data_IF_509341627435
#
_entry.id   IF_509341627435
#
_cell.length_a   1.000
_cell.length_b   1.000
_cell.length_c   1.000
_cell.angle_alpha   90.00
_cell.angle_beta   90.00
_cell.angle_gamma   90.00
#
_symmetry.space_group_name_H-M   'P 1'
#
loop_
_entity.id
_entity.type
_entity.pdbx_description
1 polymer ?
#
# COMPACT_ATOMS: atom_id res chain seq x y z
N UNK A 1 31.25 20.98 -45.69
CA UNK A 1 32.08 19.45 -45.19
C UNK A 1 32.50 19.41 -43.95
N UNK A 2 33.43 20.52 -43.60
CA UNK A 2 34.44 20.82 -42.50
C UNK A 2 34.01 21.54 -41.33
N UNK A 3 32.57 22.18 -41.62
CA UNK A 3 32.12 23.06 -40.49
C UNK A 3 30.73 21.84 -40.09
N UNK A 4 30.40 21.00 -40.59
CA UNK A 4 29.38 19.70 -40.25
C UNK A 4 29.94 19.01 -39.21
N UNK A 5 31.39 18.34 -39.53
CA UNK A 5 32.40 17.81 -38.64
C UNK A 5 32.70 18.56 -37.24
N UNK A 6 32.77 19.45 -37.39
CA UNK A 6 33.22 20.70 -35.98
C UNK A 6 32.25 20.58 -35.34
N UNK A 7 30.82 20.75 -35.96
CA UNK A 7 29.21 20.36 -35.14
C UNK A 7 29.45 19.22 -34.36
N UNK A 8 29.86 18.17 -35.26
CA UNK A 8 29.57 16.90 -35.02
C UNK A 8 30.35 15.66 -33.76
N UNK A 9 31.83 16.91 -33.67
CA UNK A 9 32.81 16.78 -32.81
C UNK A 9 32.38 17.46 -31.29
N UNK A 10 31.60 18.27 -31.80
CA UNK A 10 31.07 19.09 -30.46
C UNK A 10 29.99 18.82 -29.58
N UNK A 11 29.47 18.23 -30.39
CA UNK A 11 27.91 17.82 -29.71
C UNK A 11 28.41 16.37 -29.09
N UNK A 12 29.08 15.91 -29.52
CA UNK A 12 29.66 14.04 -28.92
C UNK A 12 30.45 14.64 -27.59
N UNK A 13 31.46 15.60 -27.41
CA UNK A 13 32.26 15.97 -26.28
C UNK A 13 31.32 16.46 -24.85
N UNK A 14 29.92 17.12 -25.06
CA UNK A 14 29.12 17.88 -24.19
C UNK A 14 28.35 16.44 -23.67
N UNK A 15 28.59 15.43 -24.16
CA UNK A 15 27.88 13.93 -23.37
C UNK A 15 29.24 12.89 -22.75
N UNK A 16 30.14 13.55 -22.61
CA UNK A 16 31.15 12.96 -21.64
C UNK A 16 31.60 13.35 -20.54
N UNK A 17 30.29 14.61 -19.81
CA UNK A 17 30.78 15.29 -18.67
C UNK A 17 29.94 15.11 -17.57
N UNK A 18 28.51 14.04 -17.82
CA UNK A 18 27.98 13.93 -16.44
C UNK A 18 29.24 13.06 -15.92
N UNK A 19 30.11 13.64 -14.40
CA UNK A 19 30.38 12.98 -13.90
C UNK A 19 29.19 12.61 -12.66
N UNK A 20 29.02 11.01 -12.76
CA UNK A 20 27.94 10.60 -11.69
C UNK A 20 27.64 12.12 -10.32
N UNK A 21 26.90 12.62 -10.09
CA UNK A 21 26.55 13.35 -8.78
C UNK A 21 26.08 11.94 -7.56
N UNK A 22 26.82 11.81 -6.54
CA UNK A 22 26.83 11.13 -6.03
C UNK A 22 25.41 11.36 -4.92
N UNK A 23 24.68 10.62 -4.30
CA UNK A 23 23.44 10.89 -3.62
C UNK A 23 23.53 10.79 -2.38
N UNK A 24 23.54 11.90 -1.95
CA UNK A 24 23.25 12.34 -0.49
C UNK A 24 22.28 11.69 0.34
N UNK A 25 21.89 11.53 1.48
CA UNK A 25 20.80 11.02 2.34
C UNK A 25 19.30 11.55 1.99
N UNK A 26 19.45 12.60 1.74
CA UNK A 26 18.33 13.29 1.49
C UNK A 26 17.59 13.31 0.23
N UNK A 27 18.54 13.40 -1.00
CA UNK A 27 18.33 13.05 -2.68
C UNK A 27 17.76 11.16 -2.04
N UNK A 28 18.52 10.47 -1.68
CA UNK A 28 18.06 9.17 -2.02
C UNK A 28 16.50 8.86 -1.32
N UNK A 29 15.99 9.54 -0.33
CA UNK A 29 14.95 9.79 0.61
C UNK A 29 13.86 9.95 0.04
N UNK A 30 14.28 11.31 -0.76
CA UNK A 30 13.29 11.99 -1.39
C UNK A 30 12.93 11.34 -2.77
N UNK A 31 14.00 10.61 -3.42
CA UNK A 31 14.15 9.83 -4.77
C UNK A 31 12.77 8.13 -4.10
N UNK A 32 13.32 7.34 -2.82
CA UNK A 32 12.68 6.74 -2.50
C UNK A 32 11.30 7.01 -2.65
N UNK A 33 10.79 8.27 -2.06
CA UNK A 33 9.36 8.53 -1.45
C UNK A 33 8.67 8.42 -2.92
N UNK A 34 8.92 9.75 -3.72
CA UNK A 34 8.89 9.27 -5.32
C UNK A 34 8.24 7.94 -6.08
N UNK A 35 9.57 7.03 -6.13
CA UNK A 35 9.85 5.91 -6.44
C UNK A 35 9.25 4.55 -6.23
N UNK A 36 9.09 4.10 -4.82
CA UNK A 36 9.23 2.80 -4.12
C UNK A 36 7.60 2.76 -4.52
N UNK A 37 7.57 1.29 -4.94
CA UNK A 37 6.17 0.29 -5.12
C UNK A 37 5.39 0.90 -3.80
N UNK A 38 5.66 0.39 -2.72
CA UNK A 38 4.91 0.16 -1.44
C UNK A 38 4.12 1.60 -1.33
N UNK A 39 5.07 2.71 -1.63
CA UNK A 39 4.14 4.55 -1.68
C UNK A 39 3.48 4.43 -2.85
N UNK A 40 3.78 3.98 -4.35
CA UNK A 40 2.82 4.13 -5.26
C UNK A 40 1.41 3.49 -5.04
N UNK A 41 2.09 1.94 -4.11
CA UNK A 41 0.68 0.93 -3.60
C UNK A 41 -0.56 1.50 -2.75
N UNK A 42 0.41 2.35 -1.46
CA UNK A 42 -0.47 3.38 -0.63
C UNK A 42 -1.37 4.28 -1.35
N UNK A 43 -0.93 5.05 -2.26
CA UNK A 43 -1.38 5.98 -3.38
C UNK A 43 -2.56 5.75 -3.49
N UNK A 44 -2.55 4.44 -4.21
CA UNK A 44 -3.64 3.49 -5.28
C UNK A 44 -4.91 2.91 -3.80
N UNK A 45 -4.67 3.03 -2.63
CA UNK A 45 -5.56 2.73 -2.10
C UNK A 45 -6.35 3.67 -1.07
N UNK A 46 -5.21 5.17 -1.11
CA UNK A 46 -6.34 6.48 -0.81
C UNK A 46 -7.09 6.91 -1.84
N UNK A 47 -6.75 6.60 -3.11
CA UNK A 47 -7.43 6.70 -4.62
C UNK A 47 -8.80 5.73 -4.45
N UNK A 48 -8.75 4.46 -3.99
CA UNK A 48 -9.94 3.76 -3.94
C UNK A 48 -10.80 4.30 -2.91
N UNK A 49 -10.44 4.60 -1.70
CA UNK A 49 -11.25 5.23 -0.75
C UNK A 49 -11.99 6.38 -0.97
N UNK A 50 -11.16 7.44 -1.94
CA UNK A 50 -11.65 8.22 -2.19
C UNK A 50 -12.88 8.65 -3.30
N UNK A 51 -13.03 6.87 -3.96
CA UNK A 51 -13.67 6.74 -4.62
C UNK A 51 -15.03 6.13 -4.17
N UNK A 52 -14.72 5.59 -3.49
CA UNK A 52 -15.90 4.78 -2.40
C UNK A 52 -16.48 5.97 -1.46
N UNK A 53 -15.54 6.67 -0.97
CA UNK A 53 -16.49 8.13 -0.46
C UNK A 53 -17.00 9.11 -1.15
N UNK A 54 -16.83 8.87 -2.53
CA UNK A 54 -17.76 9.53 -3.36
C UNK A 54 -18.82 9.21 -3.85
N UNK A 55 -18.89 7.55 -3.74
CA UNK A 55 -19.99 6.17 -4.90
C UNK A 55 -20.64 6.47 -3.71
N UNK A 56 -20.40 6.41 -1.99
CA UNK A 56 -21.37 6.60 -1.25
C UNK A 56 -22.05 8.20 -0.82
N UNK A 57 -21.52 9.15 -1.47
CA UNK A 57 -22.22 10.89 -1.34
C UNK A 57 -22.91 10.75 -2.22
N UNK A 58 -22.61 10.44 -3.67
CA UNK A 58 -23.36 10.15 -4.11
C UNK A 58 -24.91 9.21 -4.45
N UNK A 59 -24.27 8.25 -3.38
CA UNK A 59 -25.75 7.59 -2.91
C UNK A 59 -27.30 8.39 -2.94
N UNK A 60 -26.76 9.49 -2.52
CA UNK A 60 -28.21 10.88 -2.24
C UNK A 60 -28.63 11.07 -3.27
N UNK A 61 -28.41 10.62 -4.13
CA UNK A 61 -29.02 11.44 -5.44
C UNK A 61 -29.86 10.14 -6.43
N UNK A 62 -31.47 9.93 -6.51
CA UNK A 62 -32.11 8.96 -7.12
C UNK A 62 -31.09 8.15 -8.22
N UNK A 63 -31.08 7.00 -8.61
CA UNK A 63 -30.67 5.57 -9.57
C UNK A 63 -31.48 6.38 -10.46
N UNK A 64 -31.62 5.86 -11.55
CA UNK A 64 -32.27 5.69 -12.80
C UNK A 64 -31.67 4.62 -13.85
N UNK A 65 -32.66 3.65 -13.76
CA UNK A 65 -32.05 2.28 -14.48
C UNK A 65 -33.20 2.01 -15.65
N UNK A 66 -32.68 1.83 -17.34
CA UNK A 66 -33.76 1.37 -18.34
C UNK A 66 -33.48 -0.50 -17.78
N UNK A 67 -34.23 -0.70 -17.97
CA UNK A 67 -34.18 -2.25 -18.24
C UNK A 67 -35.24 -2.64 -19.64
N UNK A 68 -34.83 -3.69 -20.41
CA UNK A 68 -35.43 -4.16 -21.57
C UNK A 68 -35.55 -5.78 -21.55
N UNK A 69 -36.48 -5.93 -21.45
CA UNK A 69 -36.27 -7.95 -21.77
C UNK A 69 -37.31 -8.27 -22.62
N UNK A 70 -36.63 -9.28 -23.11
CA UNK A 70 -37.50 -10.35 -24.61
C UNK A 70 -37.60 -11.46 -23.95
N UNK A 71 -39.07 -12.12 -23.96
CA UNK A 71 -39.27 -13.44 -23.47
C UNK A 71 -40.08 -14.38 -24.76
N UNK A 72 -39.72 -15.87 -24.66
CA UNK A 72 -40.62 -16.75 -25.07
C UNK A 72 -41.39 -17.75 -24.04
N UNK A 73 -42.41 -17.39 -24.15
CA UNK A 73 -43.32 -18.65 -23.09
C UNK A 73 -44.12 -19.19 -24.02
N UNK A 74 -44.16 -20.71 -23.83
CA UNK A 74 -45.13 -21.32 -24.73
C UNK A 74 -45.84 -21.96 -23.39
N UNK A 75 -47.10 -22.44 -23.39
CA UNK A 75 -48.02 -23.21 -22.40
C UNK A 75 -49.22 -23.10 -22.63
N UNK A 76 -49.91 -23.29 -22.05
CA UNK A 76 -51.76 -23.18 -21.14
C UNK A 76 -51.90 -21.90 -20.81
N UNK A 77 -52.72 -21.16 -21.50
CA UNK A 77 -53.30 -19.61 -21.73
C UNK A 77 -54.13 -19.49 -21.81
N UNK A 78 -54.80 -18.26 -20.98
CA UNK A 78 -56.23 -17.80 -21.61
C UNK A 78 -56.08 -17.20 -22.48
N UNK A 79 -56.78 -17.38 -23.43
CA UNK A 79 -56.99 -16.60 -24.53
C UNK A 79 -57.71 -15.37 -24.09
N UNK A 80 -57.38 -13.95 -23.95
CA UNK A 80 -58.08 -12.32 -23.80
C UNK A 80 -58.87 -12.35 -24.60
N UNK A 81 -59.79 -12.55 -25.05
CA UNK A 81 -60.67 -12.23 -26.31
C UNK A 81 -61.85 -13.36 -26.15
N UNK A 82 -61.27 -14.10 -26.44
CA UNK A 82 -62.40 -15.82 -26.04
C UNK A 82 -62.26 -16.61 -25.03
N UNK A 83 -61.63 -15.85 -23.86
CA UNK A 83 -61.53 -16.73 -22.58
C UNK A 83 -61.19 -18.13 -22.71
N UNK A 84 -60.91 -18.55 -23.69
CA UNK A 84 -60.35 -19.94 -24.12
C UNK A 84 -59.48 -20.24 -23.39
N UNK A 85 -58.82 -21.50 -22.91
CA UNK A 85 -57.60 -22.07 -22.52
C UNK A 85 -56.92 -22.89 -23.35
N UNK A 86 -56.01 -22.26 -24.15
CA UNK A 86 -55.17 -22.29 -25.48
C UNK A 86 -53.94 -23.21 -25.32
N UNK A 87 -53.28 -23.75 -25.97
CA UNK A 87 -51.81 -23.89 -25.64
C UNK A 87 -51.22 -23.31 -26.62
N UNK A 88 -50.20 -21.97 -26.78
CA UNK A 88 -49.78 -21.45 -27.53
C UNK A 88 -47.61 -20.87 -27.24
N UNK A 89 -47.38 -20.50 -28.20
CA UNK A 89 -46.15 -19.71 -27.69
C UNK A 89 -46.34 -18.67 -28.04
N UNK A 90 -46.19 -17.72 -26.85
CA UNK A 90 -46.15 -16.40 -27.17
C UNK A 90 -44.31 -15.44 -27.27
N UNK A 91 -44.44 -14.49 -27.77
CA UNK A 91 -43.20 -13.56 -27.23
C UNK A 91 -43.04 -12.28 -26.94
N UNK A 92 -42.78 -11.87 -25.86
CA UNK A 92 -43.35 -11.04 -24.79
C UNK A 92 -42.02 -9.81 -25.32
N UNK A 93 -42.29 -8.62 -25.14
CA UNK A 93 -40.76 -7.20 -25.12
C UNK A 93 -41.55 -6.62 -24.01
N UNK A 94 -40.66 -6.18 -22.67
CA UNK A 94 -40.98 -5.25 -22.00
C UNK A 94 -39.75 -4.55 -21.69
N UNK A 95 -40.62 -2.95 -21.35
CA UNK A 95 -39.24 -2.07 -21.51
C UNK A 95 -39.91 -1.19 -19.74
N UNK A 96 -38.91 -0.73 -19.25
CA UNK A 96 -39.23 -0.25 -17.85
C UNK A 96 -38.17 0.82 -17.50
N UNK A 97 -38.32 1.91 -16.91
CA UNK A 97 -37.09 3.49 -16.68
C UNK A 97 -37.84 3.38 -15.02
N UNK A 98 -36.54 2.99 -14.31
CA UNK A 98 -37.00 2.79 -12.95
C UNK A 98 -35.92 3.49 -12.35
N UNK A 99 -36.45 4.42 -11.17
CA UNK A 99 -35.64 5.11 -10.57
C UNK A 99 -35.89 4.91 -8.71
N UNK A 100 -34.77 5.47 -7.71
CA UNK A 100 -35.62 4.66 -6.23
C UNK A 100 -33.90 5.81 -6.01
N UNK A 101 -34.80 6.36 -5.04
CA UNK A 101 -34.39 6.77 -3.63
C UNK A 101 -34.66 6.93 -2.64
N UNK A 102 -33.73 6.81 -1.22
CA UNK A 102 -34.07 6.63 0.05
C UNK A 102 -34.41 8.42 -0.04
N UNK A 103 -35.76 8.83 0.96
CA UNK A 103 -35.97 10.00 1.76
C UNK A 103 -35.32 10.18 3.14
N UNK A 104 -35.63 9.09 3.90
CA UNK A 104 -34.89 9.29 4.92
C UNK A 104 -35.25 8.10 5.84
N UNK A 105 -33.78 7.44 6.39
CA UNK A 105 -33.70 6.28 6.76
C UNK A 105 -32.73 6.23 8.11
N UNK A 106 -33.28 7.21 9.19
CA UNK A 106 -32.59 7.74 11.04
C UNK A 106 -31.15 7.62 10.46
N UNK A 107 -30.74 8.68 9.90
CA UNK A 107 -29.16 9.17 9.93
C UNK A 107 -28.35 7.70 8.92
N UNK A 108 -28.64 6.40 9.01
CA UNK A 108 -27.83 5.66 8.37
C UNK A 108 -26.98 5.86 7.28
N UNK A 109 -27.68 6.76 6.01
CA UNK A 109 -26.63 7.34 4.92
C UNK A 109 -25.73 8.39 5.51
N UNK A 110 -26.45 9.17 6.32
CA UNK A 110 -25.38 10.39 6.93
C UNK A 110 -23.79 9.98 7.32
N UNK A 111 -24.37 9.07 8.02
CA UNK A 111 -22.86 8.91 9.06
C UNK A 111 -22.59 7.67 8.14
N UNK A 112 -22.65 6.88 7.53
CA UNK A 112 -22.12 6.06 6.07
C UNK A 112 -21.67 6.95 5.51
N UNK A 113 -21.60 7.95 5.24
CA UNK A 113 -20.54 9.35 4.36
C UNK A 113 -19.66 9.70 5.45
N UNK A 114 -20.12 10.19 6.39
CA UNK A 114 -18.66 10.11 7.42
C UNK A 114 -18.07 9.14 7.47
N UNK A 115 -18.34 8.43 8.10
CA UNK A 115 -17.38 7.03 7.99
C UNK A 115 -16.55 7.05 6.89
N UNK A 116 -17.13 7.07 5.82
CA UNK A 116 -16.27 6.66 4.51
C UNK A 116 -15.73 7.98 4.21
N UNK A 117 -15.84 9.07 4.62
CA UNK A 117 -14.97 10.71 4.56
C UNK A 117 -13.69 10.02 5.46
N UNK A 118 -13.86 9.68 7.22
CA UNK A 118 -13.02 9.19 7.53
C UNK A 118 -12.26 8.10 7.17
N UNK A 119 -12.41 7.34 6.72
CA UNK A 119 -12.23 6.07 6.29
C UNK A 119 -10.71 6.87 4.76
N UNK A 120 -11.43 7.72 3.99
CA UNK A 120 -10.37 8.51 3.06
C UNK A 120 -9.59 9.58 3.41
N UNK A 121 -9.71 9.57 4.56
CA UNK A 121 -8.79 10.85 5.61
C UNK A 121 -7.55 9.63 6.05
N UNK A 122 -7.38 8.52 6.92
CA UNK A 122 -7.12 7.71 6.86
C UNK A 122 -6.66 7.13 5.94
N UNK A 123 -7.04 6.19 4.94
CA UNK A 123 -6.13 6.15 3.78
C UNK A 123 -5.35 7.39 3.33
N UNK A 124 -5.54 8.46 3.40
CA UNK A 124 -4.09 9.59 2.62
C UNK A 124 -3.52 9.65 3.97
N UNK A 125 -3.77 9.89 5.14
CA UNK A 125 -2.47 9.23 6.34
C UNK A 125 -1.66 8.53 6.59
N UNK A 126 -2.35 7.15 5.73
CA UNK A 126 -1.31 5.94 5.50
C UNK A 126 -0.51 6.43 4.34
N UNK A 127 -0.51 7.12 3.63
CA UNK A 127 0.77 6.94 2.58
C UNK A 127 1.79 8.21 3.51
N UNK A 128 1.50 8.72 4.10
CA UNK A 128 2.51 9.30 4.93
C UNK A 128 2.89 8.69 6.19
N UNK A 129 2.34 7.55 6.52
CA UNK A 129 2.76 6.80 6.99
C UNK A 129 3.69 5.58 6.78
N UNK A 130 3.90 5.09 5.16
CA UNK A 130 4.71 4.30 4.44
C UNK A 130 5.38 5.34 3.78
N UNK A 131 5.38 6.28 3.57
CA UNK A 131 6.45 7.91 3.36
C UNK A 131 7.30 7.45 4.30
N UNK A 132 7.21 7.61 5.86
CA UNK A 132 7.86 7.29 7.03
C UNK A 132 8.70 6.11 7.11
N UNK A 133 8.26 5.53 6.99
CA UNK A 133 8.65 3.85 7.10
C UNK A 133 9.78 3.89 6.34
N UNK A 134 9.55 3.93 4.63
CA UNK A 134 10.52 3.97 3.97
C UNK A 134 11.47 4.95 3.78
N UNK A 135 11.24 5.63 4.68
CA UNK A 135 12.52 6.51 4.90
C UNK A 135 13.22 6.33 6.10
N UNK A 136 12.92 5.75 7.19
CA UNK A 136 13.63 4.45 7.63
C UNK A 136 14.54 4.14 7.33
N UNK A 137 13.87 3.35 6.46
CA UNK A 137 14.47 1.89 5.94
C UNK A 137 15.53 2.26 5.01
N UNK A 138 15.33 3.30 4.37
CA UNK A 138 16.39 4.29 3.26
C UNK A 138 17.49 4.75 4.19
N UNK A 139 17.37 4.81 5.03
CA UNK A 139 18.23 5.79 5.97
C UNK A 139 19.11 4.96 6.69
N UNK A 140 18.33 3.44 7.10
CA UNK A 140 19.09 2.67 7.35
C UNK A 140 20.38 2.15 6.74
N UNK A 141 19.52 1.30 5.54
CA UNK A 141 20.16 1.16 4.25
C UNK A 141 21.36 1.93 3.91
N UNK A 142 21.07 3.08 3.65
CA UNK A 142 21.93 4.00 3.37
C UNK A 142 23.80 4.08 4.92
N UNK A 143 22.93 4.18 5.69
CA UNK A 143 24.36 4.05 6.96
C UNK A 143 24.91 2.41 6.84
N UNK A 144 24.18 1.43 6.58
CA UNK A 144 24.69 -0.27 6.23
C UNK A 144 26.17 0.31 5.21
N UNK A 145 25.44 0.60 4.14
CA UNK A 145 26.41 1.29 3.25
C UNK A 145 28.04 1.94 3.59
N UNK A 146 27.89 2.95 4.28
CA UNK A 146 28.59 4.15 5.02
C UNK A 146 29.77 2.81 5.78
N UNK A 147 28.81 2.20 6.65
CA UNK A 147 29.54 1.18 7.42
C UNK A 147 30.70 0.29 6.52
N UNK A 148 29.68 -0.31 5.70
CA UNK A 148 30.91 -1.11 4.95
C UNK A 148 31.91 -0.21 3.81
N UNK A 149 31.24 0.09 3.58
CA UNK A 149 32.52 1.05 2.93
C UNK A 149 33.91 1.52 3.95
N UNK A 150 33.53 2.11 5.31
CA UNK A 150 34.65 2.29 6.36
C UNK A 150 35.11 0.89 6.36
N UNK A 151 34.96 -0.25 6.35
CA UNK A 151 35.14 -1.51 6.62
C UNK A 151 36.04 -1.65 5.67
N UNK A 152 35.92 -2.24 4.65
CA UNK A 152 36.68 -1.89 3.43
C UNK A 152 37.39 -1.20 3.30
N UNK A 153 37.63 0.48 3.50
CA UNK A 153 38.98 0.90 3.85
C UNK A 153 40.12 0.79 4.14
N UNK A 154 39.41 0.11 5.74
CA UNK A 154 40.49 0.09 6.89
C UNK A 154 40.79 -1.45 6.37
N UNK A 155 40.00 -2.27 6.12
CA UNK A 155 40.33 -3.90 5.23
C UNK A 155 41.62 -3.22 4.14
N UNK A 156 41.77 -2.55 2.98
CA UNK A 156 42.57 -2.07 2.77
C UNK A 156 43.74 -1.93 2.98
N UNK A 157 43.71 -0.72 4.16
CA UNK A 157 45.34 0.23 4.55
C UNK A 157 45.91 -1.31 5.26
N UNK A 158 45.11 -2.43 6.02
CA UNK A 158 45.47 -3.42 6.48
C UNK A 158 46.18 -4.19 5.29
N UNK A 159 45.98 -4.57 4.56
CA UNK A 159 46.47 -5.24 3.33
C UNK A 159 47.66 -4.36 2.82
N UNK A 160 47.86 -2.77 2.90
CA UNK A 160 49.05 -2.30 2.57
C UNK A 160 49.91 -2.32 3.49
N UNK A 161 49.47 -2.27 4.85
CA UNK A 161 50.80 -2.24 6.18
C UNK A 161 51.13 -3.91 6.24
N UNK A 162 50.76 -4.92 5.90
CA UNK A 162 50.99 -6.09 5.94
C UNK A 162 52.19 -6.05 4.38
N UNK A 163 51.48 -6.22 3.57
CA UNK A 163 52.98 -5.39 2.25
C UNK A 163 53.98 -5.32 2.72
N UNK A 164 54.14 -3.98 2.74
CA UNK A 164 55.01 -3.22 3.42
C UNK A 164 55.93 -3.97 4.50
N UNK A 165 55.25 -4.38 5.42
CA UNK A 165 56.10 -5.46 6.88
C UNK A 165 56.88 -6.72 6.14
N UNK A 166 56.14 -7.25 4.71
CA UNK A 166 56.67 -7.87 4.91
C UNK A 166 57.66 -7.79 3.64
N UNK A 167 57.84 -6.76 2.93
CA UNK A 167 58.79 -6.40 2.20
C UNK A 167 59.80 -5.98 3.09
N UNK A 168 59.85 -5.33 3.91
CA UNK A 168 61.13 -5.17 4.90
C UNK A 168 61.95 -6.50 5.71
N UNK A 169 60.69 -7.53 6.37
CA UNK A 169 61.12 -8.76 6.85
C UNK A 169 61.68 -9.47 6.04
N UNK A 170 61.43 -9.52 4.71
CA UNK A 170 62.21 -10.20 3.29
C UNK A 170 63.62 -9.76 3.04
N UNK A 171 63.52 -8.10 3.20
CA UNK A 171 65.33 -7.71 2.99
C UNK A 171 65.88 -8.16 4.04
N UNK A 172 65.52 -8.54 5.43
CA UNK A 172 66.07 -8.71 6.87
C UNK A 172 66.52 -10.25 6.41
N UNK A 173 65.70 -11.01 6.15
CA UNK A 173 65.76 -12.59 6.09
C UNK A 173 66.88 -12.68 4.70
N UNK A 174 66.77 -12.09 3.77
CA UNK A 174 67.90 -11.98 2.81
C UNK A 174 69.24 -11.77 3.43
N UNK A 175 69.22 -10.74 3.99
CA UNK A 175 70.60 -10.16 4.89
C UNK A 175 71.04 -11.42 5.92
N UNK A 176 69.93 -12.73 5.98
CA UNK A 176 70.47 -13.73 6.94
C UNK A 176 69.88 -12.99 8.73
N UNK A 177 69.66 -12.16 8.89
CA UNK A 177 69.21 -10.80 9.93
C UNK A 177 68.07 -11.82 10.44
N UNK A 178 67.35 -12.32 9.59
CA UNK A 178 66.36 -12.96 10.33
C UNK A 178 65.98 -14.17 9.67
N UNK A 179 65.24 -15.23 10.36
CA UNK A 179 65.13 -16.88 9.92
C UNK A 179 63.64 -16.63 8.97
N UNK A 180 63.77 -17.40 8.26
CA UNK A 180 62.60 -17.53 6.66
C UNK A 180 61.24 -17.97 7.09
N UNK A 181 60.98 -18.32 8.50
CA UNK A 181 59.99 -18.44 9.42
C UNK A 181 58.63 -17.09 9.27
N UNK A 182 59.42 -16.15 9.87
CA UNK A 182 58.62 -14.23 9.85
C UNK A 182 58.46 -14.06 8.31
N UNK A 183 59.08 -14.71 7.67
CA UNK A 183 58.75 -13.84 6.37
C UNK A 183 57.45 -14.90 5.64
N UNK A 184 57.64 -16.08 6.50
CA UNK A 184 56.44 -16.94 5.99
C UNK A 184 54.87 -17.14 7.21
N UNK A 185 55.18 -16.31 8.14
CA UNK A 185 53.83 -15.83 9.02
C UNK A 185 53.25 -14.74 8.49
N UNK A 186 54.30 -13.49 7.95
CA UNK A 186 53.59 -12.11 6.88
C UNK A 186 52.74 -12.72 5.72
N UNK A 187 53.51 -13.95 5.06
CA UNK A 187 52.90 -14.37 3.75
C UNK A 187 51.24 -14.75 4.21
N UNK A 188 51.44 -15.89 5.52
CA UNK A 188 50.18 -16.42 5.55
C UNK A 188 49.19 -15.19 6.24
N UNK A 189 49.87 -13.94 6.81
CA UNK A 189 48.79 -13.45 7.18
C UNK A 189 48.16 -12.16 6.13
N UNK A 190 49.19 -11.89 5.11
CA UNK A 190 48.59 -11.10 3.96
C UNK A 190 47.55 -11.45 2.84
N UNK A 191 47.64 -13.21 2.72
CA UNK A 191 46.80 -14.24 3.05
C UNK A 191 45.01 -13.75 3.34
N UNK A 192 45.57 -13.90 4.33
CA UNK A 192 44.38 -13.89 5.23
C UNK A 192 43.52 -12.15 5.09
N UNK A 193 44.84 -11.25 5.31
CA UNK A 193 43.88 -9.48 5.21
C UNK A 193 43.50 -9.43 3.81
N UNK A 194 43.80 -10.19 2.52
CA UNK A 194 43.91 -9.68 1.27
C UNK A 194 42.05 -10.92 1.14
N UNK A 195 42.31 -12.35 1.63
CA UNK A 195 40.38 -12.35 1.78
C UNK A 195 39.53 -11.65 2.60
N UNK A 196 40.04 -11.19 3.64
CA UNK A 196 39.10 -10.21 4.68
C UNK A 196 38.86 -9.36 3.84
N UNK A 197 39.66 -8.50 2.74
CA UNK A 197 39.37 -7.13 2.03
C UNK A 197 38.52 -7.54 0.52
N UNK A 198 38.14 -9.25 0.01
CA UNK A 198 37.49 -9.24 -0.53
C UNK A 198 36.42 -9.80 -0.30
N UNK A 199 35.85 -10.27 1.09
CA UNK A 199 34.90 -10.35 2.51
C UNK A 199 34.00 -8.92 2.08
N UNK A 200 35.03 -7.89 2.78
CA UNK A 200 34.30 -6.74 3.15
C UNK A 200 33.81 -5.92 2.02
N UNK A 201 34.08 -6.36 0.10
CA UNK A 201 33.80 -5.38 -0.30
C UNK A 201 32.81 -6.13 -1.29
N UNK A 202 32.69 -7.41 -0.81
CA UNK A 202 31.10 -7.77 -1.42
C UNK A 202 30.09 -7.80 -0.23
N UNK A 203 30.73 -7.59 0.61
CA UNK A 203 29.43 -7.13 1.60
C UNK A 203 29.30 -5.49 1.79
N UNK A 204 30.25 -4.40 1.15
CA UNK A 204 29.82 -3.45 0.30
C UNK A 204 28.73 -3.68 -0.81
N UNK A 205 29.25 -4.60 -1.47
CA UNK A 205 28.32 -4.72 -2.87
C UNK A 205 26.94 -4.52 -2.96
N UNK A 206 26.90 -5.56 -1.60
CA UNK A 206 24.98 -6.29 -1.30
C UNK A 206 24.50 -5.14 -0.74
N UNK A 207 25.15 -4.45 0.14
CA UNK A 207 24.36 -3.50 1.09
C UNK A 207 24.28 -1.84 -0.21
N UNK A 208 25.01 -1.98 -1.07
CA UNK A 208 24.37 -1.00 -1.86
C UNK A 208 23.48 -1.57 -2.92
N UNK A 209 23.15 -2.80 -3.33
CA UNK A 209 22.14 -3.60 -4.17
C UNK A 209 21.08 -3.35 -3.26
N UNK A 210 21.17 -3.43 -1.63
CA UNK A 210 20.15 -3.47 -0.61
C UNK A 210 18.97 -1.71 -0.96
N UNK A 211 20.41 -1.32 -1.14
CA UNK A 211 19.97 0.12 -1.34
C UNK A 211 19.54 0.48 -2.56
N UNK A 212 19.83 0.14 -3.72
CA UNK A 212 19.02 0.08 -5.12
C UNK A 212 17.92 -0.46 -4.94
N UNK A 213 17.89 -1.68 -4.18
CA UNK A 213 15.85 -2.00 -4.00
C UNK A 213 15.42 -1.73 -3.68
N UNK A 214 15.62 -0.87 -2.32
CA UNK A 214 15.10 0.66 -1.91
C UNK A 214 14.32 1.49 -3.01
N UNK A 215 15.32 2.11 -3.13
CA UNK A 215 15.14 3.15 -4.42
C UNK A 215 14.65 2.67 -5.57
N UNK A 216 14.29 1.33 -5.78
CA UNK A 216 13.42 0.99 -6.97
C UNK A 216 14.07 1.52 -8.16
N UNK A 217 15.68 1.39 -8.47
CA UNK A 217 16.81 1.44 -9.18
C UNK A 217 17.23 0.66 -9.90
N UNK A 218 17.21 0.24 -10.98
CA UNK A 218 17.97 -0.95 -11.98
C UNK A 218 19.31 -1.14 -11.61
N UNK A 219 19.66 -2.70 -10.72
CA UNK A 219 20.79 -3.63 -10.20
C UNK A 219 21.75 -3.06 -11.72
N UNK A 220 21.99 -2.52 -12.82
CA UNK A 220 22.99 -2.64 -13.60
C UNK A 220 23.42 -1.41 -13.76
N UNK A 221 22.33 -0.34 -13.16
CA UNK A 221 22.69 1.26 -13.57
C UNK A 221 23.69 1.45 -11.86
N UNK A 222 24.45 2.38 -12.92
CA UNK A 222 25.73 2.91 -11.74
C UNK A 222 25.25 3.56 -10.98
N UNK A 223 25.37 3.69 -9.61
CA UNK A 223 24.81 4.38 -8.45
C UNK A 223 26.29 4.29 -7.04
N UNK A 224 25.84 5.82 -6.98
CA UNK A 224 26.81 5.82 -5.56
C UNK A 224 26.66 6.57 -4.85
N UNK A 225 26.88 6.34 -3.22
CA UNK A 225 26.54 7.70 -2.43
C UNK A 225 27.65 8.14 -1.55
N UNK A 226 27.32 9.45 -1.28
CA UNK A 226 28.18 10.52 -0.55
C UNK A 226 28.53 9.89 0.79
N UNK A 227 29.77 9.76 0.97
CA UNK A 227 30.49 9.49 2.44
C UNK A 227 30.62 10.97 3.06
N UNK A 228 30.01 11.16 4.20
CA UNK A 228 29.56 12.80 4.80
C UNK A 228 30.88 12.23 5.92
N UNK A 229 31.96 13.04 6.54
CA UNK A 229 32.60 12.37 8.00
C UNK A 229 31.36 12.57 8.95
N UNK A 230 31.32 11.47 9.72
CA UNK A 230 30.58 11.29 10.97
C UNK A 230 30.38 12.20 11.88
N UNK A 231 31.56 13.01 12.05
CA UNK A 231 31.93 14.44 12.98
C UNK A 231 30.86 15.56 12.60
N UNK A 232 30.76 15.47 11.20
CA UNK A 232 29.83 16.73 10.61
C UNK A 232 28.55 16.82 10.70
N UNK A 233 27.58 15.09 11.03
CA UNK A 233 26.84 15.35 11.32
C UNK A 233 25.93 15.66 12.38
N UNK A 234 25.19 16.73 12.38
CA UNK A 234 24.33 17.39 12.92
C UNK A 234 23.60 16.60 14.45
N UNK A 235 23.91 16.26 15.59
CA UNK A 235 22.76 15.79 16.57
C UNK A 235 21.98 16.60 17.37
N UNK A 236 20.94 16.68 17.74
CA UNK A 236 20.50 17.35 18.99
C UNK A 236 20.70 16.97 20.74
N UNK A 237 20.81 17.33 21.24
CA UNK A 237 21.16 17.05 22.52
C UNK A 237 20.04 16.30 23.14
N UNK A 238 20.61 15.09 23.79
CA UNK A 238 20.51 14.46 24.79
C UNK A 238 19.31 14.32 25.93
N UNK A 239 19.32 15.78 25.93
CA UNK A 239 18.54 16.31 27.10
C UNK A 239 17.06 17.04 26.41
N UNK A 240 17.27 17.55 25.12
CA UNK A 240 15.60 17.47 24.27
C UNK A 240 15.12 15.90 24.01
N UNK A 241 15.66 15.00 24.26
CA UNK A 241 15.19 13.73 23.70
C UNK A 241 14.93 13.03 24.80
N UNK A 242 14.55 13.22 25.88
CA UNK A 242 13.81 12.43 26.78
C UNK A 242 12.72 11.51 26.43
N UNK A 243 12.98 10.28 26.43
CA UNK A 243 11.70 9.46 26.21
C UNK A 243 9.97 9.91 26.55
N UNK A 244 9.69 10.71 27.33
CA UNK A 244 8.45 11.03 27.66
C UNK A 244 8.28 12.55 27.10
N UNK A 245 9.03 13.11 26.47
CA UNK A 245 8.88 14.01 25.88
C UNK A 245 8.87 13.79 23.84
N UNK A 246 9.71 13.33 24.04
CA UNK A 246 9.34 12.16 22.74
C UNK A 246 8.08 11.51 22.10
N UNK A 247 7.67 10.83 23.23
CA UNK A 247 6.46 10.03 23.13
C UNK A 247 5.24 11.10 23.24
N UNK A 248 5.62 12.07 23.80
CA UNK A 248 4.10 12.66 24.06
C UNK A 248 4.16 13.83 22.33
N UNK A 249 5.52 14.32 22.00
CA UNK A 249 5.64 14.62 20.74
C UNK A 249 4.92 13.50 19.84
N UNK A 250 5.42 12.58 19.49
CA UNK A 250 4.87 11.44 19.03
C UNK A 250 3.71 10.81 18.55
N UNK A 251 3.28 10.95 19.57
CA UNK A 251 1.99 10.29 19.57
C UNK A 251 0.72 11.64 18.64
N UNK A 252 1.00 13.11 18.62
CA UNK A 252 0.58 13.75 18.16
C UNK A 252 1.07 14.05 16.76
N UNK A 253 2.05 14.17 16.10
CA UNK A 253 2.50 14.20 15.00
C UNK A 253 3.36 12.76 13.79
N UNK A 254 3.08 11.57 14.57
CA UNK A 254 3.01 10.40 13.98
C UNK A 254 2.11 10.00 13.20
N UNK A 255 2.12 9.75 11.99
CA UNK A 255 1.14 9.12 11.25
C UNK A 255 0.30 8.38 11.02
N UNK A 256 1.12 7.28 12.35
CA UNK A 256 0.23 6.09 12.42
C UNK A 256 -0.61 6.56 13.25
N UNK A 257 -0.72 7.38 14.55
CA UNK A 257 -1.62 7.32 15.43
C UNK A 257 -2.22 8.02 14.99
N UNK A 258 -2.67 9.23 13.98
CA UNK A 258 -3.60 9.79 13.46
C UNK A 258 -4.02 8.81 12.00
N UNK A 259 -3.88 7.75 12.15
CA UNK A 259 -4.10 6.93 10.88
C UNK A 259 -5.27 5.82 11.84
N UNK A 260 -4.86 5.26 13.16
CA UNK A 260 -5.73 5.05 13.83
C UNK A 260 -6.95 6.06 14.51
N UNK A 261 -6.41 7.04 14.47
CA UNK A 261 -7.64 8.28 15.69
C UNK A 261 -9.01 8.20 14.42
N UNK A 262 -8.14 8.27 13.18
CA UNK A 262 -9.34 8.69 12.44
C UNK A 262 -9.94 7.26 11.78
N UNK A 263 -9.67 6.33 11.76
CA UNK A 263 -10.19 4.71 11.89
C UNK A 263 -11.29 4.64 13.01
N UNK A 264 -10.86 4.91 14.27
CA UNK A 264 -11.86 4.83 15.48
C UNK A 264 -12.80 5.33 15.34
N UNK A 265 -12.85 7.04 14.55
CA UNK A 265 -13.84 7.81 14.24
C UNK A 265 -14.71 6.82 12.70
N UNK A 266 -14.00 6.97 11.77
CA UNK A 266 -14.83 6.38 10.83
C UNK A 266 -15.84 4.95 11.18
N UNK A 267 -15.18 3.89 12.37
CA UNK A 267 -16.29 3.14 12.51
C UNK A 267 -17.34 3.62 14.02
N UNK A 268 -16.72 5.08 14.69
CA UNK A 268 -17.96 5.53 15.55
C UNK A 268 -19.42 5.14 14.65
N UNK A 269 -18.83 5.99 13.36
CA UNK A 269 -20.01 6.43 12.59
C UNK A 269 -20.74 5.10 11.99
N UNK A 270 -19.86 4.48 11.79
CA UNK A 270 -20.22 3.38 11.21
C UNK A 270 -21.30 2.52 12.17
N UNK A 271 -21.26 2.42 13.84
CA UNK A 271 -21.65 1.76 14.47
C UNK A 271 -23.27 2.92 14.23
N UNK A 272 -22.80 4.11 14.50
CA UNK A 272 -24.40 4.94 14.52
C UNK A 272 -25.14 4.58 13.19
N UNK A 273 -24.52 4.40 11.70
CA UNK A 273 -25.22 4.01 10.86
C UNK A 273 -26.00 2.36 10.73
N UNK A 274 -25.26 1.51 11.29
CA UNK A 274 -25.74 0.33 11.39
C UNK A 274 -27.47 0.35 12.82
N UNK A 275 -27.19 1.16 13.68
CA UNK A 275 -27.88 1.88 14.81
C UNK A 275 -29.41 2.05 13.65
N UNK A 276 -28.93 2.79 12.44
CA UNK A 276 -29.90 3.21 11.54
C UNK A 276 -30.28 2.43 10.79
N UNK A 277 -29.83 1.39 10.49
CA UNK A 277 -30.81 0.16 9.93
C UNK A 277 -31.29 -0.27 10.57
N UNK A 278 -31.67 -0.61 11.80
CA UNK A 278 -32.68 -1.39 12.77
C UNK A 278 -34.14 -0.82 12.64
N UNK A 279 -34.46 0.95 12.06
CA UNK A 279 -35.26 2.33 12.20
C UNK A 279 -35.69 1.83 10.73
N UNK A 280 -37.10 2.48 10.99
CA UNK A 280 -38.07 2.25 9.21
C UNK A 280 -37.06 3.31 8.38
N UNK A 281 -37.40 2.97 6.98
CA UNK A 281 -36.48 3.57 6.37
C UNK A 281 -37.71 4.04 5.06
N UNK A 282 -37.97 5.38 4.70
CA UNK A 282 -39.07 5.97 3.43
C UNK A 282 -38.20 6.17 2.31
N UNK A 283 -38.70 5.38 1.37
CA UNK A 283 -37.81 5.27 -0.19
C UNK A 283 -39.14 6.15 -0.79
N UNK A 284 -38.44 6.90 -1.71
CA UNK A 284 -39.07 7.32 -3.03
C UNK A 284 -38.97 6.51 -4.14
N UNK A 285 -39.90 6.09 -5.41
CA UNK A 285 -39.95 5.17 -6.52
C UNK A 285 -40.77 5.72 -7.43
N UNK A 286 -40.36 5.85 -8.70
CA UNK A 286 -40.81 5.91 -9.51
C UNK A 286 -40.19 4.34 -10.80
N UNK A 287 -41.82 4.59 -11.62
CA UNK A 287 -41.47 3.04 -12.26
C UNK A 287 -42.07 4.00 -13.70
N UNK A 288 -41.28 4.14 -14.88
CA UNK A 288 -42.13 3.96 -16.74
C UNK A 288 -42.44 2.42 -17.03
N UNK A 289 -43.57 2.41 -17.57
CA UNK A 289 -43.38 1.15 -18.13
C UNK A 289 -43.65 1.09 -19.53
N UNK A 290 -43.56 -0.07 -20.42
CA UNK A 290 -44.77 -0.33 -21.46
C UNK A 290 -43.92 -1.81 -21.73
N UNK A 291 -44.91 -2.76 -22.93
CA UNK A 291 -44.78 -4.01 -22.84
C UNK A 291 -44.97 -4.16 -24.34
N UNK A 292 -45.06 -5.23 -24.57
CA UNK A 292 -45.34 -5.91 -26.31
C UNK A 292 -45.40 -7.30 -26.04
N UNK A 293 -46.72 -7.80 -26.63
CA UNK A 293 -46.96 -9.36 -26.75
C UNK A 293 -47.61 -9.87 -28.04
N UNK A 294 -46.93 -10.28 -28.64
CA UNK A 294 -47.79 -11.01 -29.89
C UNK A 294 -48.98 -11.63 -30.11
N UNK A 295 -49.11 -11.53 -29.09
CA UNK A 295 -50.55 -12.50 -28.75
C UNK A 295 -51.78 -11.12 -28.58
N UNK A 296 -50.79 -10.05 -28.36
CA UNK A 296 -51.83 -8.63 -28.49
C UNK A 296 -52.77 -8.95 -29.60
N UNK A 297 -54.22 -8.83 -29.15
CA UNK A 297 -55.13 -8.27 -30.74
C UNK A 297 -55.65 -7.69 -29.74
N UNK A 298 -56.95 -6.50 -30.92
CA UNK A 298 -57.23 -5.10 -30.62
C UNK A 298 -58.67 -5.44 -31.26
N UNK A 299 -59.63 -4.79 -30.30
CA UNK A 299 -61.07 -5.13 -30.79
C UNK A 299 -61.28 -3.98 -31.96
N UNK A 300 -61.46 -4.24 -33.40
CA UNK A 300 -61.86 -3.35 -34.23
C UNK A 300 -63.34 -3.45 -34.79
N UNK A 301 -64.13 -4.04 -34.09
CA UNK A 301 -65.80 -4.01 -34.35
C UNK A 301 -66.58 -5.26 -33.93
N UNK A 302 -67.38 -5.17 -33.76
CA UNK A 302 -68.37 -5.95 -33.22
C UNK A 302 -69.51 -6.70 -34.15
N UNK A 303 -69.47 -8.10 -34.25
CA UNK A 303 -70.29 -8.71 -35.13
C UNK A 303 -71.41 -9.06 -34.59
N UNK A 304 -72.69 -9.32 -34.39
CA UNK A 304 -73.73 -9.25 -34.23
C UNK A 304 -74.32 -10.94 -35.05
N UNK A 305 -74.09 -11.84 -33.87
CA UNK A 305 -74.81 -13.02 -34.37
C UNK A 305 -75.11 -13.92 -33.79
N UNK A 306 -76.25 -14.73 -34.47
CA UNK A 306 -77.35 -15.37 -33.80
C UNK A 306 -76.07 -16.88 -33.32
N UNK A 307 -75.85 -17.08 -32.37
CA UNK A 307 -75.30 -18.31 -32.43
C UNK A 307 -76.01 -20.07 -32.53
N UNK A 308 -75.55 -20.69 -32.95
CA UNK A 308 -76.53 -22.18 -32.63
C UNK A 308 -75.97 -22.46 -31.08
N UNK A 309 -77.41 -22.80 -30.65
CA UNK A 309 -77.85 -23.03 -29.04
C UNK A 309 -77.81 -24.78 -28.88
N UNK A 310 -77.95 -25.12 -30.03
CA UNK A 310 -78.02 -26.87 -30.13
C UNK A 310 -78.73 -27.42 -31.48
N UNK A 311 -79.23 -28.72 -31.25
CA UNK A 311 -79.02 -29.18 -32.49
C UNK A 311 -80.92 -29.89 -32.32
N UNK A 312 -81.72 -29.94 -32.90
CA UNK A 312 -82.88 -31.00 -33.00
C UNK A 312 -82.93 -31.81 -33.99
N UNK A 313 -83.28 -32.94 -33.74
CA UNK A 313 -83.67 -34.03 -35.25
C UNK A 313 -84.74 -34.54 -35.42
N UNK A 314 -85.20 -33.88 -36.31
CA UNK A 314 -87.05 -34.35 -36.35
C UNK A 314 -86.95 -35.43 -37.41
N UNK A 315 -87.43 -36.23 -37.75
CA UNK A 315 -87.57 -37.31 -38.28
C UNK A 315 -86.10 -38.37 -39.16
N UNK A 316 -85.24 -38.02 -38.65
CA UNK A 316 -83.54 -38.65 -38.75
C UNK A 316 -82.95 -37.17 -39.26
N UNK A 317 -83.49 -35.89 -39.83
CA UNK A 317 -82.33 -35.24 -39.99
C UNK A 317 -81.90 -33.86 -38.93
N UNK A 318 -81.03 -33.51 -38.74
CA UNK A 318 -80.43 -32.80 -38.00
C UNK A 318 -80.63 -31.12 -38.17
N UNK A 319 -81.40 -30.49 -37.63
CA UNK A 319 -81.31 -28.97 -37.36
C UNK A 319 -81.02 -28.05 -36.70
N UNK A 320 -79.99 -27.16 -36.91
CA UNK A 320 -79.32 -26.62 -35.90
C UNK A 320 -80.60 -24.93 -35.50
N UNK A 321 -80.61 -25.15 -34.14
CA UNK A 321 -81.20 -24.15 -33.37
C UNK A 321 -80.38 -22.82 -33.05
N UNK A 322 -81.31 -22.19 -33.32
CA UNK A 322 -80.39 -20.65 -33.18
C UNK A 322 -81.23 -19.79 -31.89
N UNK A 323 -80.01 -19.21 -31.31
CA UNK A 323 -80.60 -17.83 -30.08
C UNK A 323 -81.47 -16.92 -30.52
N UNK A 324 -82.59 -16.97 -30.16
CA UNK A 324 -83.25 -15.40 -30.77
C UNK A 324 -82.41 -14.37 -29.54
N UNK A 325 -81.51 -14.40 -28.95
CA UNK A 325 -81.04 -13.29 -28.29
C UNK A 325 -79.76 -13.15 -29.19
N UNK A 326 -79.26 -12.18 -29.88
CA UNK A 326 -77.62 -12.07 -30.56
C UNK A 326 -77.27 -11.60 -29.71
N UNK A 327 -75.74 -12.37 -29.94
CA UNK A 327 -74.82 -11.96 -29.02
C UNK A 327 -73.76 -11.06 -29.74
N UNK A 328 -72.87 -10.01 -29.45
CA UNK A 328 -71.83 -9.33 -30.02
C UNK A 328 -70.76 -10.19 -29.92
N UNK A 329 -69.97 -10.41 -31.03
CA UNK A 329 -68.93 -11.42 -31.11
C UNK A 329 -67.35 -10.09 -31.76
N UNK A 330 -66.65 -9.46 -30.84
CA UNK A 330 -65.61 -9.00 -31.22
C UNK A 330 -65.45 -9.51 -32.42
N UNK A 331 -64.76 -8.50 -33.36
CA UNK A 331 -64.08 -8.82 -34.41
C UNK A 331 -62.54 -8.17 -33.93
N UNK A 332 -61.79 -9.00 -34.21
CA UNK A 332 -60.44 -8.48 -33.47
C UNK A 332 -58.93 -9.06 -34.54
N UNK A 333 -58.20 -8.06 -34.34
CA UNK A 333 -57.37 -7.78 -35.44
C UNK A 333 -55.24 -7.54 -34.72
N UNK A 334 -54.54 -8.09 -35.42
CA UNK A 334 -53.29 -8.35 -34.47
C UNK A 334 -52.75 -6.84 -33.95
N UNK A 335 -52.41 -6.33 -32.95
CA UNK A 335 -51.98 -4.89 -32.55
C UNK A 335 -50.66 -4.86 -33.09
N UNK A 336 -50.38 -3.62 -33.58
CA UNK A 336 -48.97 -3.36 -34.05
C UNK A 336 -47.92 -3.04 -33.00
N UNK A 337 -47.18 -3.35 -32.90
CA UNK A 337 -45.61 -3.36 -32.11
C UNK A 337 -45.63 -1.55 -31.70
N UNK A 338 -45.50 -0.77 -32.24
CA UNK A 338 -45.49 0.32 -31.29
C UNK A 338 -46.78 0.83 -30.71
N UNK A 339 -48.25 0.17 -31.56
CA UNK A 339 -49.18 0.71 -30.86
C UNK A 339 -49.55 0.22 -29.67
N UNK A 340 -48.95 -0.94 -29.00
CA UNK A 340 -48.96 -1.56 -27.97
C UNK A 340 -48.54 -0.67 -27.24
N UNK A 341 -46.64 -0.56 -27.30
CA UNK A 341 -46.13 0.35 -26.49
C UNK A 341 -46.86 1.44 -26.44
N UNK A 342 -47.41 2.51 -26.79
CA UNK A 342 -48.07 3.79 -26.74
C UNK A 342 -49.27 3.11 -25.72
N UNK A 343 -50.20 2.15 -25.82
CA UNK A 343 -51.13 2.09 -25.46
C UNK A 343 -50.42 1.14 -24.01
N UNK A 344 -50.05 0.21 -23.84
CA UNK A 344 -49.38 -0.20 -22.50
C UNK A 344 -48.69 0.93 -21.74
N UNK A 345 -48.35 1.70 -22.09
CA UNK A 345 -47.95 2.96 -21.52
C UNK A 345 -48.08 2.82 -19.76
N UNK A 346 -47.73 2.79 -18.83
CA UNK A 346 -47.76 3.53 -17.74
C UNK A 346 -47.11 3.59 -16.77
N UNK A 347 -47.16 4.10 -15.70
CA UNK A 347 -46.31 5.13 -14.74
C UNK A 347 -47.19 4.96 -13.60
N UNK A 348 -46.10 5.22 -12.35
CA UNK A 348 -46.07 4.73 -11.10
C UNK A 348 -45.07 5.80 -10.26
N UNK A 349 -45.51 6.43 -9.21
CA UNK A 349 -44.76 7.11 -8.18
C UNK A 349 -45.44 6.78 -7.14
N UNK A 350 -44.31 6.66 -6.36
CA UNK A 350 -45.01 6.06 -4.97
C UNK A 350 -43.68 6.54 -3.70
N UNK A 351 -44.19 6.33 -2.47
CA UNK A 351 -43.59 6.03 -1.18
C UNK A 351 -43.87 4.97 -0.63
N UNK A 352 -42.36 4.15 -0.87
CA UNK A 352 -42.68 3.25 0.22
C UNK A 352 -41.71 2.95 1.75
N UNK A 353 -42.56 2.61 2.77
CA UNK A 353 -42.30 3.06 4.56
C UNK A 353 -42.04 1.28 4.73
N UNK A 354 -40.77 1.14 4.60
CA UNK A 354 -39.91 -0.44 5.83
C UNK A 354 -39.81 -0.29 6.67
N UNK A 355 -40.35 -0.67 7.56
CA UNK A 355 -40.08 -1.08 8.45
C UNK A 355 -39.86 -2.53 9.39
N UNK A 356 -38.65 -3.18 9.61
CA UNK A 356 -37.93 -3.64 10.02
C UNK A 356 -38.40 -4.45 11.10
N UNK A 357 -39.75 -5.64 11.49
CA UNK A 357 -39.90 -5.83 12.32
C UNK A 357 -39.27 -7.06 12.98
N UNK A 358 -39.14 -8.26 11.92
CA UNK A 358 -37.76 -8.73 12.15
C UNK A 358 -37.42 -9.24 11.06
N UNK A 359 -35.98 -9.62 11.07
CA UNK A 359 -35.19 -10.04 10.00
C UNK A 359 -34.12 -11.18 9.79
N UNK A 360 -34.66 -11.96 10.54
CA UNK A 360 -33.83 -13.12 11.07
C UNK A 360 -32.51 -12.76 11.98
N UNK A 361 -32.58 -11.66 12.90
CA UNK A 361 -31.55 -10.71 13.49
C UNK A 361 -30.14 -10.12 12.78
N UNK A 362 -30.23 -10.10 11.22
CA UNK A 362 -29.35 -9.51 10.49
C UNK A 362 -29.03 -8.18 10.85
N UNK A 363 -30.32 -7.12 11.27
CA UNK A 363 -29.78 -5.77 11.44
C UNK A 363 -28.70 -5.64 12.84
N UNK A 364 -29.54 -6.36 14.25
CA UNK A 364 -28.92 -6.47 15.30
C UNK A 364 -27.87 -7.29 15.34
N UNK A 365 -27.37 -8.45 14.47
CA UNK A 365 -25.85 -8.89 13.96
C UNK A 365 -25.38 -7.93 13.74
N UNK A 366 -25.66 -7.21 12.46
CA UNK A 366 -24.77 -6.31 11.50
C UNK A 366 -24.27 -5.27 12.73
N UNK A 367 -25.53 -4.47 13.73
CA UNK A 367 -24.87 -3.65 14.62
C UNK A 367 -23.73 -3.67 16.04
N UNK A 368 -24.22 -5.31 16.59
CA UNK A 368 -22.89 -5.84 17.41
C UNK A 368 -21.97 -6.34 16.54
N UNK A 369 -21.67 -6.86 15.62
CA UNK A 369 -20.57 -6.91 14.89
C UNK A 369 -19.62 -5.39 14.90
N UNK A 370 -19.96 -4.82 13.98
CA UNK A 370 -19.99 -3.63 14.11
C UNK A 370 -19.34 -3.19 15.61
N UNK A 371 -19.97 -2.80 16.06
CA UNK A 371 -19.85 -2.48 17.53
C UNK A 371 -18.39 -3.12 17.83
N UNK A 372 -18.34 -4.49 17.96
CA UNK A 372 -17.02 -5.33 18.29
C UNK A 372 -15.93 -5.03 17.29
N UNK A 373 -16.11 -4.33 15.66
CA UNK A 373 -14.98 -3.82 15.44
C UNK A 373 -14.26 -2.86 15.86
N UNK A 374 -15.40 -1.76 16.03
CA UNK A 374 -15.28 -0.72 16.33
C UNK A 374 -13.94 -0.61 17.84
N UNK A 375 -14.57 -1.63 19.14
CA UNK A 375 -13.68 -2.05 20.02
C UNK A 375 -12.28 -2.70 19.43
N UNK A 376 -12.22 -3.40 18.50
CA UNK A 376 -11.00 -3.81 17.92
C UNK A 376 -9.74 -2.51 17.46
N UNK A 377 -10.37 -1.92 16.80
CA UNK A 377 -9.45 -1.15 16.25
C UNK A 377 -9.34 0.38 17.50
N UNK A 378 -10.18 -0.12 18.44
CA UNK A 378 -9.58 0.65 19.61
C UNK A 378 -8.24 0.37 20.07
N UNK A 379 -8.55 -1.28 20.41
CA UNK A 379 -7.63 -1.94 21.06
C UNK A 379 -6.06 -2.21 20.41
N UNK A 380 -6.60 -1.85 18.76
CA UNK A 380 -5.04 -2.16 18.04
C UNK A 380 -4.28 -0.32 17.99
N UNK A 381 -5.02 0.78 18.33
CA UNK A 381 -5.12 2.03 18.62
C UNK A 381 -3.56 1.68 19.70
N UNK A 382 -4.53 1.23 21.30
CA UNK A 382 -3.85 1.55 22.14
C UNK A 382 -2.38 0.41 22.12
N UNK A 383 -2.43 -0.83 21.46
CA UNK A 383 -1.46 -1.66 21.02
C UNK A 383 -0.50 -0.98 20.57
N UNK A 384 -0.36 0.09 19.62
CA UNK A 384 -0.06 0.80 18.55
C UNK A 384 0.87 1.71 19.63
N UNK A 385 -0.03 2.29 20.52
CA UNK A 385 0.84 3.21 21.52
C UNK A 385 1.73 3.21 22.01
N UNK A 386 1.75 1.64 23.07
CA UNK A 386 2.02 1.11 23.61
C UNK A 386 3.45 0.48 23.11
N UNK A 387 2.97 0.11 21.63
CA UNK A 387 4.40 -0.76 21.18
C UNK A 387 5.40 1.12 20.47
N UNK A 388 4.54 2.21 20.46
CA UNK A 388 5.73 3.37 19.62
C UNK A 388 6.25 3.94 21.16
N UNK A 389 5.50 3.62 21.96
CA UNK A 389 6.43 4.36 24.05
C UNK A 389 7.31 3.12 23.69
N UNK A 390 7.34 1.88 23.90
CA UNK A 390 8.67 0.74 23.82
C UNK A 390 9.54 1.44 23.36
N UNK A 391 8.91 1.35 21.67
CA UNK A 391 10.15 1.76 20.71
C UNK A 391 11.15 2.82 20.94
N UNK A 392 10.46 4.11 21.71
CA UNK A 392 11.14 5.18 21.81
C UNK A 392 12.08 4.70 23.18
N UNK A 393 11.39 4.37 23.88
CA UNK A 393 12.33 3.75 25.56
C UNK A 393 13.39 3.04 25.55
N UNK A 394 13.27 2.49 24.14
CA UNK A 394 14.65 1.48 23.94
C UNK A 394 15.66 2.03 22.82
N UNK A 395 14.78 2.86 21.90
CA UNK A 395 15.90 3.39 21.48
C UNK A 395 16.47 4.75 21.94
N UNK A 396 16.05 5.05 23.10
CA UNK A 396 17.06 6.27 24.20
C UNK A 396 17.36 5.35 24.49
N UNK A 397 17.69 4.02 25.47
CA UNK A 397 18.10 3.41 25.76
C UNK A 397 19.31 2.59 25.21
N UNK A 398 18.74 2.30 24.00
CA UNK A 398 19.88 1.59 22.98
C UNK A 398 21.07 3.18 22.41
N UNK A 399 20.42 4.38 22.65
CA UNK A 399 21.46 5.98 22.50
C UNK A 399 22.64 5.58 23.57
N UNK A 400 22.59 5.40 24.98
CA UNK A 400 22.93 5.77 26.31
C UNK A 400 24.03 4.56 25.62
N UNK A 401 23.67 3.41 25.66
CA UNK A 401 24.60 2.46 25.71
C UNK A 401 25.43 2.46 24.58
N UNK A 402 25.11 3.37 23.52
CA UNK A 402 25.94 3.00 22.10
C UNK A 402 27.00 4.25 22.18
N UNK A 403 27.07 5.40 23.22
CA UNK A 403 27.43 6.73 23.32
C UNK A 403 28.61 5.87 24.74
N UNK A 404 28.41 5.47 25.27
CA UNK A 404 29.28 4.68 26.28
C UNK A 404 30.00 3.71 25.73
N UNK A 405 30.00 2.91 24.50
CA UNK A 405 30.81 1.93 23.68
C UNK A 405 31.36 2.33 23.02
N UNK A 406 31.04 3.53 22.44
CA UNK A 406 31.89 4.20 21.62
C UNK A 406 33.31 5.00 22.35
N UNK A 407 32.88 5.79 23.89
CA UNK A 407 33.67 6.42 24.39
C UNK A 407 34.77 5.32 25.24
N UNK A 408 34.35 4.08 25.40
CA UNK A 408 35.25 2.98 25.40
C UNK A 408 36.21 2.58 24.55
N UNK A 409 35.91 2.61 23.23
CA UNK A 409 36.06 1.71 21.92
C UNK A 409 37.52 2.93 21.57
N UNK A 410 37.15 4.29 21.56
CA UNK A 410 37.71 5.83 21.64
C UNK A 410 38.88 5.57 22.17
N UNK A 411 39.04 4.94 23.80
CA UNK A 411 40.39 4.67 24.43
C UNK A 411 40.81 3.14 24.08
N UNK A 412 40.35 2.26 23.76
CA UNK A 412 40.74 1.45 23.46
C UNK A 412 41.66 1.56 21.74
N UNK A 413 41.28 2.30 21.27
CA UNK A 413 42.23 2.74 20.13
C UNK A 413 43.23 3.79 20.68
N UNK A 414 43.03 4.68 21.37
CA UNK A 414 44.50 4.95 21.61
C UNK A 414 45.34 4.58 22.58
N UNK A 415 44.88 3.56 23.48
CA UNK A 415 46.08 2.44 23.91
C UNK A 415 46.56 1.59 22.97
N UNK A 416 45.95 0.84 22.33
CA UNK A 416 46.70 -0.10 21.38
C UNK A 416 47.10 0.78 19.83
N UNK A 417 46.82 1.70 20.04
CA UNK A 417 48.25 2.85 18.92
C UNK A 417 49.34 2.77 19.61
N UNK A 418 49.31 3.25 21.04
CA UNK A 418 50.26 3.38 22.04
C UNK A 418 51.62 1.92 21.66
N UNK A 419 50.70 0.97 21.86
CA UNK A 419 50.64 -0.85 22.13
C UNK A 419 51.66 -1.23 20.59
N UNK A 420 51.37 -0.97 19.43
CA UNK A 420 51.37 -1.22 18.17
C UNK A 420 52.66 -0.09 17.66
N UNK A 421 52.99 0.84 18.39
CA UNK A 421 53.81 1.93 18.29
C UNK A 421 55.06 1.22 19.19
N UNK A 422 54.78 0.90 20.17
CA UNK A 422 56.43 0.11 20.91
C UNK A 422 56.08 -1.23 20.26
N UNK A 423 55.72 -2.17 19.78
CA UNK A 423 55.69 -3.00 18.94
C UNK A 423 56.78 -2.83 18.01
N UNK A 424 56.29 -2.08 17.05
CA UNK A 424 56.83 -1.65 15.86
C UNK A 424 57.95 -1.33 16.07
N UNK A 425 58.84 -0.54 17.02
CA UNK A 425 59.96 0.38 17.40
C UNK A 425 61.15 -1.08 17.97
N UNK A 426 60.11 -2.41 19.19
CA UNK A 426 60.88 -3.10 19.00
C UNK A 426 61.20 -4.20 18.48
N UNK A 427 60.57 -4.33 17.33
CA UNK A 427 60.57 -5.19 16.07
C UNK A 427 61.79 -4.87 14.97
N UNK A 428 62.14 -3.50 14.68
CA UNK A 428 62.87 -3.09 14.12
C UNK A 428 64.20 -2.92 15.09
N UNK A 429 64.46 -3.26 16.17
CA UNK A 429 65.45 -3.54 16.40
C UNK A 429 65.93 -4.90 16.80
N UNK A 430 65.16 -5.80 16.69
CA UNK A 430 65.13 -7.64 16.90
C UNK A 430 64.92 -7.64 17.87
N UNK A 431 64.25 -7.23 18.93
CA UNK A 431 63.78 -7.17 20.37
C UNK A 431 62.27 -7.65 20.47
N UNK A 432 61.47 -8.23 19.04
CA UNK A 432 59.99 -8.94 19.08
C UNK A 432 60.15 -9.53 18.09
N UNK A 433 59.54 -10.54 17.93
CA UNK A 433 59.40 -11.25 16.95
C UNK A 433 58.37 -11.32 16.14
N UNK A 434 57.93 -11.71 15.04
CA UNK A 434 57.03 -11.43 13.85
C UNK A 434 55.33 -11.59 14.25
N UNK A 435 55.48 -12.42 15.24
CA UNK A 435 53.94 -12.65 15.67
C UNK A 435 53.31 -11.96 16.65
N UNK A 436 54.19 -11.48 17.81
CA UNK A 436 53.59 -10.25 18.89
C UNK A 436 53.34 -9.24 17.73
N UNK A 437 54.39 -8.58 16.87
CA UNK A 437 53.89 -7.71 16.19
C UNK A 437 52.94 -7.72 15.28
N UNK A 438 52.27 -8.92 15.06
CA UNK A 438 50.44 -8.93 14.00
C UNK A 438 50.21 -8.95 14.77
N UNK A 439 50.34 -9.61 16.16
CA UNK A 439 49.11 -9.30 17.42
C UNK A 439 48.33 -8.24 17.73
N UNK A 440 49.78 -7.48 17.83
CA UNK A 440 49.43 -6.11 18.35
C UNK A 440 49.10 -4.72 17.23
N UNK A 441 49.40 -5.29 15.51
CA UNK A 441 48.63 -4.86 14.87
C UNK A 441 47.40 -4.84 14.31
N UNK A 442 47.16 -6.24 14.77
CA UNK A 442 45.21 -6.77 14.20
C UNK A 442 44.58 -6.45 15.72
N UNK A 443 45.10 -6.16 16.78
CA UNK A 443 44.67 -5.48 18.03
C UNK A 443 44.11 -4.11 17.85
N UNK A 444 44.85 -3.25 16.91
CA UNK A 444 44.82 -2.12 16.54
C UNK A 444 43.72 -1.78 15.51
N UNK A 445 44.16 -2.83 14.41
CA UNK A 445 42.71 -2.83 13.20
C UNK A 445 41.59 -3.40 13.87
N UNK A 446 41.59 -3.96 14.90
CA UNK A 446 40.26 -4.23 15.58
C UNK A 446 39.48 -3.01 16.33
N UNK A 447 40.73 -2.49 16.91
CA UNK A 447 39.99 -1.64 18.00
C UNK A 447 39.43 -0.22 17.14
N UNK A 448 40.32 -0.22 15.93
CA UNK A 448 39.56 1.12 14.90
C UNK A 448 38.66 0.67 14.53
N UNK A 449 38.41 -0.63 14.00
CA UNK A 449 37.15 -1.12 13.22
C UNK A 449 35.96 -0.75 14.33
N UNK A 450 35.78 -1.26 15.62
CA UNK A 450 35.07 -1.18 16.41
C UNK A 450 34.73 0.20 17.05
N UNK A 451 35.45 1.07 17.20
CA UNK A 451 35.36 2.82 17.24
C UNK A 451 34.82 3.29 15.87
N UNK A 452 34.75 3.02 14.79
CA UNK A 452 34.23 3.77 13.76
C UNK A 452 32.50 2.91 13.73
N UNK A 453 32.42 1.59 13.72
CA UNK A 453 31.52 1.11 13.82
C UNK A 453 30.39 1.44 15.41
N UNK A 454 30.98 1.22 16.29
CA UNK A 454 30.53 2.64 16.85
C UNK A 454 29.77 3.83 17.24
N UNK A 455 30.59 4.66 16.50
CA UNK A 455 30.55 6.02 16.40
C UNK A 455 29.02 5.97 15.29
N UNK A 456 29.60 5.39 14.37
CA UNK A 456 27.74 5.27 13.49
C UNK A 456 26.71 4.57 13.90
N UNK A 457 26.92 3.87 14.69
CA UNK A 457 25.66 3.21 15.53
C UNK A 457 25.33 4.22 16.47
N UNK A 458 26.02 4.85 16.96
CA UNK A 458 25.53 6.15 18.00
C UNK A 458 24.44 7.30 17.29
N UNK A 459 25.62 8.04 16.55
CA UNK A 459 24.74 8.67 15.46
C UNK A 459 23.38 8.38 14.87
N UNK A 460 23.77 6.68 14.60
CA UNK A 460 22.17 6.35 14.09
C UNK A 460 21.36 6.19 14.56
N UNK A 461 21.45 5.73 16.15
CA UNK A 461 20.50 5.66 17.37
C UNK A 461 19.67 7.05 17.80
N UNK A 462 21.02 8.27 17.32
CA UNK A 462 20.23 9.32 17.77
C UNK A 462 18.81 9.78 16.59
N UNK A 463 19.75 10.19 16.01
CA UNK A 463 18.78 10.15 14.53
C UNK A 463 17.28 9.65 14.04
N UNK A 464 17.41 8.08 15.13
CA UNK A 464 16.04 7.38 15.10
C UNK A 464 14.88 8.26 16.18
N UNK A 465 15.78 8.60 17.12
CA UNK A 465 15.17 9.52 18.60
C UNK A 465 14.77 10.38 18.22
N UNK A 466 15.09 11.27 17.05
CA UNK A 466 15.03 12.43 16.43
C UNK A 466 13.59 12.08 15.57
N UNK A 467 13.61 11.08 14.60
CA UNK A 467 12.75 10.43 13.58
C UNK A 467 11.12 10.18 14.57
N UNK A 468 11.55 9.79 15.69
CA UNK A 468 10.19 9.70 16.40
C UNK A 468 9.80 10.96 17.02
N UNK A 469 10.37 12.01 17.12
CA UNK A 469 9.53 12.93 17.28
C UNK A 469 9.31 14.05 16.43
N UNK A 470 9.54 13.55 15.01
CA UNK A 470 8.23 13.90 14.01
C UNK A 470 9.39 14.78 12.92
N UNK A 471 11.03 14.70 13.49
CA UNK A 471 11.64 16.25 12.39
C UNK A 471 12.46 15.37 11.18
N UNK A 472 12.02 14.18 11.01
CA UNK A 472 12.77 13.50 9.58
C UNK A 472 14.17 12.63 9.99
N UNK A 473 14.86 12.23 9.08
CA UNK A 473 16.03 12.18 9.33
C UNK A 473 16.86 12.82 8.11
N UNK A 474 17.72 13.75 9.28
CA UNK A 474 18.69 14.61 7.89
C UNK A 474 19.86 13.94 8.70
N UNK A 475 20.99 13.82 7.61
CA UNK A 475 22.36 13.85 7.94
C UNK A 475 23.22 15.28 7.43
N UNK A 476 22.69 15.67 6.93
CA UNK A 476 23.48 17.58 6.73
C UNK A 476 22.20 18.57 7.24
#
# INVERSE_FOLDING_TARGET
MRKILLCFVSTIMAFLGFGQEKWDLKRAVDYAIANNISVKQADVQARIAAVQYKQTKLAQIPSLNLNSNVSYGSGLNQDPVTFRLITQGFVSNGYSLQTQVDLFNFFNRKNTIEANRFENEAANANIDRVRNDISLNVANAYLNVLLAREQVNISRIQVQQTIAQLGNTRKLVNAGSLPELEAANLEAQLARDSATLVQTDVTATTNLLALKALLNIDMAADFDVTTPPVDQIPMESLAELQPDLVYRVALEKQPLQQVNALRVRSYEHYVKAQRGAMLPRLSFFGNLGTNFNNQGDRIVGTNTVNPPIGKVNVSGVEYSVYSNQPINVPITTKNPYFSQLDQNFSQSLGLNLTIPIFNAWQARGGYERTKLNLETYKLQSDQDNLTLKQNIYQSYAGVIAALQKFNANRSTVINAERAYDFAQKRFAQGLLNTFDLITSQNNLTRARLDEVLTHYDYVFRMKVLEFYKGEGIKLQ
#
